data_IF_744330517596
#
_entry.id   IF_744330517596
#
_cell.length_a   1.000
_cell.length_b   1.000
_cell.length_c   1.000
_cell.angle_alpha   90.00
_cell.angle_beta   90.00
_cell.angle_gamma   90.00
#
_symmetry.space_group_name_H-M   'P 1'
#
loop_
_entity.id
_entity.type
_entity.pdbx_description
1 polymer ?
#
# COMPACT_ATOMS: atom_id res chain seq x y z
N UNK A 1 12.93 42.45 -20.71
CA UNK A 1 11.86 41.69 -19.88
C UNK A 1 11.30 40.82 -21.69
N UNK A 2 11.53 39.14 -21.32
CA UNK A 2 10.80 38.12 -22.37
C UNK A 2 9.55 38.23 -22.62
N UNK A 3 9.07 37.65 -23.52
CA UNK A 3 7.20 37.33 -23.72
C UNK A 3 6.85 37.05 -22.64
N UNK A 4 7.19 35.70 -22.44
CA UNK A 4 7.76 34.74 -21.12
C UNK A 4 6.91 35.25 -19.74
N UNK A 5 8.19 36.00 -19.16
CA UNK A 5 8.26 36.60 -18.25
C UNK A 5 6.81 38.14 -17.60
N UNK A 6 6.20 38.72 -19.13
CA UNK A 6 5.47 39.33 -18.98
C UNK A 6 3.96 38.17 -19.12
N UNK A 7 3.70 37.59 -19.72
CA UNK A 7 2.47 36.31 -19.54
C UNK A 7 2.40 35.69 -18.05
N UNK A 8 3.49 35.50 -17.41
CA UNK A 8 3.84 34.77 -15.76
C UNK A 8 3.39 36.15 -15.29
N UNK A 9 4.16 37.12 -15.20
CA UNK A 9 3.37 38.06 -14.30
C UNK A 9 2.09 38.55 -14.18
N UNK A 10 1.33 38.76 -15.41
CA UNK A 10 0.43 39.06 -16.00
C UNK A 10 -0.81 37.63 -15.11
N UNK A 11 -0.20 36.42 -15.53
CA UNK A 11 -0.90 35.50 -15.23
C UNK A 11 -0.71 35.28 -12.77
N UNK A 12 0.35 35.48 -12.91
CA UNK A 12 0.44 35.95 -11.16
C UNK A 12 0.03 36.58 -10.35
N UNK A 13 -0.42 38.18 -11.41
CA UNK A 13 -0.60 39.65 -10.35
C UNK A 13 -2.33 39.37 -10.97
N UNK A 14 -2.67 38.19 -11.58
CA UNK A 14 -4.09 38.52 -11.82
C UNK A 14 -5.34 38.09 -10.43
N UNK A 15 -6.11 38.96 -10.37
CA UNK A 15 -7.41 38.54 -8.87
C UNK A 15 -7.97 37.40 -9.48
N UNK A 16 -7.78 36.81 -11.24
CA UNK A 16 -8.55 35.47 -11.24
C UNK A 16 -7.75 34.63 -12.20
N UNK A 17 -6.49 34.34 -11.85
CA UNK A 17 -5.56 33.76 -12.65
C UNK A 17 -5.95 32.47 -13.80
N UNK A 18 -7.08 32.07 -12.84
CA UNK A 18 -7.87 31.22 -14.36
C UNK A 18 -8.25 31.14 -15.42
N UNK A 19 -9.65 32.38 -15.00
CA UNK A 19 -9.89 33.32 -15.91
C UNK A 19 -9.06 34.18 -16.92
N UNK A 20 -7.95 34.24 -16.56
CA UNK A 20 -6.97 34.88 -17.58
C UNK A 20 -5.98 33.72 -18.07
N UNK A 21 -5.53 32.85 -17.68
CA UNK A 21 -5.35 31.19 -18.64
C UNK A 21 -6.32 31.22 -19.65
N UNK A 22 -7.63 30.72 -19.67
CA UNK A 22 -8.50 30.76 -20.03
C UNK A 22 -8.65 31.75 -21.40
N UNK A 23 -8.35 33.10 -20.66
CA UNK A 23 -8.57 34.27 -21.80
C UNK A 23 -7.59 34.57 -22.91
N UNK A 24 -6.01 34.24 -22.49
CA UNK A 24 -5.10 34.01 -23.13
C UNK A 24 -4.79 32.67 -24.24
N UNK A 25 -5.29 31.97 -23.45
CA UNK A 25 -5.67 30.11 -24.66
C UNK A 25 -6.71 30.86 -25.73
N UNK A 26 -7.83 31.60 -25.71
CA UNK A 26 -8.70 31.98 -26.36
C UNK A 26 -7.99 32.85 -27.17
N UNK A 27 -7.56 33.72 -26.94
CA UNK A 27 -7.03 34.66 -27.68
C UNK A 27 -5.42 33.69 -28.84
N UNK A 28 -5.34 32.40 -28.43
CA UNK A 28 -4.21 32.67 -29.07
C UNK A 28 -3.04 31.80 -28.89
N UNK A 29 -2.94 32.83 -27.51
CA UNK A 29 -1.57 32.39 -26.67
C UNK A 29 -1.16 30.96 -26.44
N UNK A 30 -0.02 30.73 -27.13
CA UNK A 30 0.59 28.91 -26.93
C UNK A 30 1.46 29.60 -25.27
N UNK A 31 0.94 28.69 -24.32
CA UNK A 31 1.14 28.67 -23.05
C UNK A 31 2.33 27.26 -22.85
N UNK A 32 2.04 26.49 -23.95
CA UNK A 32 3.28 26.04 -23.40
C UNK A 32 4.96 26.24 -23.08
N UNK A 33 5.10 26.82 -24.01
CA UNK A 33 6.45 27.79 -23.89
C UNK A 33 6.74 28.37 -22.46
N UNK A 34 5.64 28.37 -21.55
CA UNK A 34 6.26 28.64 -20.47
C UNK A 34 6.59 27.69 -19.64
N UNK A 35 6.67 26.55 -20.00
CA UNK A 35 6.70 25.37 -19.07
C UNK A 35 8.28 24.88 -19.22
N UNK A 36 9.04 26.07 -19.97
CA UNK A 36 10.38 26.22 -19.99
C UNK A 36 11.07 26.97 -19.09
N UNK A 37 10.44 27.73 -18.49
CA UNK A 37 10.44 29.07 -17.61
C UNK A 37 10.25 28.81 -15.98
N UNK A 38 11.69 28.58 -15.31
CA UNK A 38 11.64 28.37 -13.75
C UNK A 38 11.01 28.49 -12.82
N UNK A 39 10.35 29.46 -12.59
CA UNK A 39 8.93 29.80 -12.12
C UNK A 39 7.54 29.17 -12.61
N UNK A 40 7.46 28.52 -13.72
CA UNK A 40 6.51 27.82 -14.00
C UNK A 40 5.37 26.63 -12.71
N UNK A 41 6.10 26.21 -12.21
CA UNK A 41 6.28 25.25 -11.12
C UNK A 41 5.71 25.93 -10.27
N UNK A 42 6.16 26.72 -9.49
CA UNK A 42 5.90 27.92 -8.21
C UNK A 42 4.56 28.30 -8.84
N UNK A 43 4.35 28.77 -10.20
CA UNK A 43 2.85 30.00 -10.22
C UNK A 43 1.90 28.69 -10.15
N UNK A 44 2.09 27.44 -10.83
CA UNK A 44 1.02 26.76 -11.23
C UNK A 44 0.99 26.25 -9.82
N UNK A 45 2.01 25.55 -8.85
CA UNK A 45 1.43 25.18 -7.44
C UNK A 45 0.29 26.41 -6.39
N UNK A 46 1.04 27.61 -6.67
CA UNK A 46 -0.15 28.84 -6.14
C UNK A 46 -1.32 28.61 -6.81
N UNK A 47 -1.54 28.69 -7.85
CA UNK A 47 -3.10 28.74 -8.43
C UNK A 47 -3.79 27.26 -7.90
N UNK A 48 -3.11 26.28 -7.97
CA UNK A 48 -3.55 25.18 -7.49
C UNK A 48 -4.16 25.01 -6.08
N UNK A 49 -3.35 25.68 -5.49
CA UNK A 49 -3.33 25.75 -3.48
C UNK A 49 -4.42 26.84 -3.86
N UNK A 50 -4.14 28.13 -4.18
CA UNK A 50 -5.26 28.97 -4.02
C UNK A 50 -7.18 28.66 -4.29
N UNK A 51 -6.82 27.64 -5.75
CA UNK A 51 -8.07 27.24 -6.11
C UNK A 51 -8.51 25.61 -5.59
N UNK A 52 -8.44 25.06 -4.64
CA UNK A 52 -8.70 23.64 -4.33
C UNK A 52 -8.77 23.04 -5.27
N UNK A 53 -7.46 22.76 -6.03
CA UNK A 53 -7.42 21.77 -7.65
C UNK A 53 -8.66 21.95 -8.34
N UNK A 54 -9.21 22.93 -8.26
CA UNK A 54 -11.00 23.31 -9.25
C UNK A 54 -10.48 23.76 -10.67
N UNK A 55 -8.92 24.46 -10.83
CA UNK A 55 -8.44 24.95 -12.21
C UNK A 55 -7.09 23.84 -12.61
N UNK A 56 -7.19 22.37 -12.52
CA UNK A 56 -6.67 21.59 -12.89
C UNK A 56 -6.58 21.06 -14.29
N UNK A 57 -8.22 20.99 -14.79
CA UNK A 57 -8.26 20.74 -15.77
C UNK A 57 -8.22 21.96 -16.77
N UNK A 58 -8.03 23.06 -16.64
CA UNK A 58 -8.03 24.45 -17.03
C UNK A 58 -6.64 24.44 -17.93
N UNK A 59 -5.93 24.05 -16.43
CA UNK A 59 -4.37 24.38 -16.66
C UNK A 59 -3.65 23.53 -17.75
N UNK A 60 -4.15 22.31 -17.55
CA UNK A 60 -4.07 21.02 -18.28
C UNK A 60 -4.40 21.04 -19.68
N UNK A 61 -5.42 21.41 -19.95
CA UNK A 61 -6.00 22.02 -21.29
C UNK A 61 -5.63 22.98 -21.60
N UNK A 62 -4.70 24.02 -21.20
CA UNK A 62 -4.10 24.82 -21.28
C UNK A 62 -2.36 24.14 -21.80
N UNK A 63 -1.99 23.46 -21.78
CA UNK A 63 -0.94 22.61 -22.10
C UNK A 63 0.40 23.06 -21.12
N UNK A 64 -0.34 23.49 -19.84
CA UNK A 64 0.87 23.64 -18.76
C UNK A 64 1.33 22.48 -18.22
N UNK A 65 2.68 22.63 -18.27
CA UNK A 65 3.26 21.11 -16.81
C UNK A 65 2.96 21.03 -16.38
N UNK A 66 2.06 20.51 -15.20
CA UNK A 66 1.76 19.70 -14.22
C UNK A 66 2.73 18.94 -13.46
N UNK A 67 3.81 18.51 -14.12
CA UNK A 67 4.95 17.87 -13.32
C UNK A 67 5.67 19.22 -12.88
N UNK A 68 5.99 20.20 -13.14
CA UNK A 68 6.49 20.95 -12.86
C UNK A 68 6.65 21.63 -11.44
N UNK A 69 7.61 21.48 -10.99
CA UNK A 69 7.76 21.79 -9.40
C UNK A 69 7.86 23.62 -8.96
N UNK A 70 7.06 23.29 -7.59
CA UNK A 70 7.91 24.42 -6.76
C UNK A 70 8.94 25.21 -6.66
N UNK A 71 9.61 26.00 -6.85
CA UNK A 71 11.23 26.40 -6.86
C UNK A 71 11.90 25.89 -5.32
N UNK A 72 10.70 26.59 -4.60
CA UNK A 72 11.17 26.57 -2.93
C UNK A 72 10.69 25.41 -2.23
N UNK A 73 9.67 24.90 -2.38
CA UNK A 73 8.98 23.38 -1.71
C UNK A 73 9.54 22.58 -2.20
N UNK A 74 9.73 22.23 -3.39
CA UNK A 74 9.72 20.87 -4.57
C UNK A 74 8.57 20.33 -4.51
N UNK A 75 7.38 21.06 -3.96
CA UNK A 75 5.75 20.66 -4.08
C UNK A 75 5.45 20.43 -5.95
N UNK A 76 5.10 19.62 -6.32
CA UNK A 76 4.36 19.45 -7.43
C UNK A 76 2.25 19.73 -7.65
N UNK A 77 2.17 20.42 -8.23
CA UNK A 77 0.24 20.32 -8.41
C UNK A 77 -0.07 19.29 -7.72
N UNK A 78 0.26 18.08 -8.34
CA UNK A 78 -0.21 16.30 -7.23
C UNK A 78 0.11 16.41 -6.22
N UNK A 79 1.06 16.58 -5.50
CA UNK A 79 1.62 16.89 -3.97
C UNK A 79 0.58 17.70 -3.60
N UNK A 80 0.22 18.94 -3.67
CA UNK A 80 -0.70 19.45 -3.45
C UNK A 80 -2.52 19.21 -3.29
N UNK A 81 -2.78 18.62 -4.17
CA UNK A 81 -4.29 18.21 -4.46
C UNK A 81 -4.22 17.03 -3.49
N UNK A 82 -3.20 16.27 -2.77
CA UNK A 82 -2.73 14.59 -2.68
C UNK A 82 -3.16 15.27 -0.91
N UNK A 83 -2.47 16.62 -0.91
CA UNK A 83 -2.03 16.91 0.74
C UNK A 83 -3.67 17.65 1.11
N UNK A 84 -4.05 18.13 0.21
CA UNK A 84 -5.71 19.16 0.51
C UNK A 84 -6.71 17.55 0.72
N UNK A 85 -6.53 16.45 0.00
CA UNK A 85 -7.51 15.44 -0.16
C UNK A 85 -8.46 15.41 -1.25
N UNK A 86 -7.91 16.61 -2.15
CA UNK A 86 -8.72 16.51 -3.70
C UNK A 86 -9.16 15.36 -4.35
N UNK A 87 -9.70 14.83 -4.09
CA UNK A 87 -9.94 13.04 -5.07
C UNK A 87 -9.86 13.58 -6.32
N UNK A 88 -10.87 14.19 -6.61
CA UNK A 88 -11.43 14.61 -8.50
C UNK A 88 -9.48 15.38 -9.38
N UNK A 89 -9.34 16.15 -8.73
CA UNK A 89 -8.23 16.30 -9.35
C UNK A 89 -6.78 15.68 -8.98
N UNK A 90 -6.79 15.34 -8.06
CA UNK A 90 -5.56 14.11 -8.14
C UNK A 90 -6.12 12.92 -9.10
N UNK A 91 -6.95 12.65 -9.28
CA UNK A 91 -7.11 11.20 -10.15
C UNK A 91 -6.80 11.90 -11.23
N UNK A 92 -7.12 13.30 -11.57
CA UNK A 92 -7.34 13.62 -13.17
C UNK A 92 -5.55 13.77 -13.40
N UNK A 93 -4.90 14.52 -12.41
CA UNK A 93 -3.62 15.05 -12.43
C UNK A 93 -2.63 13.27 -12.50
N UNK A 94 -3.15 12.26 -11.72
CA UNK A 94 -2.67 10.60 -11.63
C UNK A 94 -2.54 10.03 -13.39
N UNK A 95 -3.80 10.40 -14.22
CA UNK A 95 -4.22 9.82 -15.32
C UNK A 95 -3.33 10.52 -16.60
N UNK A 96 -2.62 11.91 -16.34
CA UNK A 96 -2.27 12.82 -16.97
C UNK A 96 -1.13 13.05 -17.28
N UNK A 97 -0.32 12.80 -15.77
CA UNK A 97 1.11 13.17 -15.53
C UNK A 97 1.84 11.95 -16.23
N UNK A 98 2.75 11.36 -17.21
CA UNK A 98 3.53 10.38 -16.81
C UNK A 98 4.31 9.54 -15.79
N UNK A 99 4.32 7.83 -16.00
CA UNK A 99 4.78 7.90 -14.55
C UNK A 99 5.87 7.67 -13.70
N UNK A 100 6.80 8.26 -14.06
CA UNK A 100 8.35 8.34 -13.64
C UNK A 100 7.73 9.86 -12.39
N UNK A 101 7.07 10.89 -12.78
CA UNK A 101 6.82 12.11 -12.39
C UNK A 101 5.63 11.73 -11.00
N UNK A 102 4.76 10.77 -11.36
CA UNK A 102 4.11 10.35 -9.92
C UNK A 102 4.83 10.20 -8.78
N UNK A 103 6.00 9.47 -9.01
CA UNK A 103 6.84 9.42 -7.53
C UNK A 103 8.24 10.39 -7.78
N UNK A 104 7.43 11.89 -7.41
CA UNK A 104 8.25 12.66 -7.29
C UNK A 104 8.13 13.02 -5.42
N UNK A 105 9.49 13.28 -4.81
CA UNK A 105 9.39 13.87 -3.63
C UNK A 105 9.47 15.65 -3.34
N UNK A 106 8.49 16.17 -2.60
CA UNK A 106 9.42 17.37 -2.35
C UNK A 106 10.36 17.24 -1.49
N UNK A 107 11.17 18.66 -1.24
CA UNK A 107 12.05 19.23 -0.14
C UNK A 107 11.88 18.10 0.91
N UNK A 108 10.89 18.26 1.79
CA UNK A 108 10.46 17.64 2.94
C UNK A 108 10.03 15.97 3.08
N UNK A 109 10.64 15.59 1.93
CA UNK A 109 10.33 14.13 1.68
C UNK A 109 8.56 13.33 1.53
N UNK A 110 8.16 14.46 1.27
CA UNK A 110 6.82 14.14 0.86
C UNK A 110 6.28 13.94 -0.44
N UNK A 111 5.44 12.80 -0.64
CA UNK A 111 4.86 12.57 -2.25
C UNK A 111 3.29 12.23 -1.81
N UNK A 112 2.86 12.22 -3.50
CA UNK A 112 1.52 12.28 -3.18
C UNK A 112 0.87 10.77 -3.04
N UNK A 113 1.71 9.70 -3.06
CA UNK A 113 1.41 8.49 -2.29
C UNK A 113 1.40 8.30 -1.04
N UNK A 114 2.40 9.34 -0.14
CA UNK A 114 2.68 9.56 1.38
C UNK A 114 1.34 10.18 1.80
N UNK A 115 0.81 11.50 1.11
CA UNK A 115 -0.42 11.64 1.11
C UNK A 115 -1.27 11.56 1.47
N UNK A 116 -1.83 10.77 0.10
CA UNK A 116 -2.71 9.65 0.21
C UNK A 116 -3.01 8.88 1.52
N UNK A 117 -2.00 7.81 1.54
CA UNK A 117 -2.05 7.36 2.65
C UNK A 117 -2.21 8.00 3.99
N UNK A 118 -1.39 8.96 4.54
CA UNK A 118 -1.79 9.73 5.67
C UNK A 118 -3.52 9.63 5.78
N UNK A 119 -3.84 10.26 4.92
CA UNK A 119 -5.48 11.09 4.72
C UNK A 119 -6.39 10.13 4.87
N UNK A 120 -5.83 8.79 4.14
CA UNK A 120 -6.97 7.52 4.21
C UNK A 120 -7.78 7.58 3.52
N UNK A 121 -7.05 7.61 1.70
CA UNK A 121 -7.89 7.74 0.90
C UNK A 121 -8.00 6.14 0.06
N UNK A 122 -8.19 5.62 0.59
CA UNK A 122 -7.71 3.74 0.13
C UNK A 122 -9.34 3.63 -0.81
N UNK A 123 -10.73 4.21 0.39
CA UNK A 123 -11.74 4.30 -0.39
C UNK A 123 -12.40 4.65 -1.71
N UNK A 124 -11.47 5.92 -2.03
CA UNK A 124 -11.89 7.16 -3.27
C UNK A 124 -10.82 6.93 -4.24
N UNK A 125 -10.52 5.50 -4.41
CA UNK A 125 -9.45 4.94 -5.51
C UNK A 125 -8.62 5.66 -5.80
N UNK A 126 -8.13 7.16 -5.12
CA UNK A 126 -6.82 7.83 -4.97
C UNK A 126 -5.85 6.39 -5.50
N UNK A 127 -5.79 6.01 -4.03
CA UNK A 127 -4.30 5.25 -4.03
C UNK A 127 -4.12 3.84 -5.06
N UNK A 128 -5.22 3.43 -5.62
CA UNK A 128 -5.51 2.66 -6.38
C UNK A 128 -5.37 2.94 -7.86
N UNK A 129 -5.87 4.38 -8.14
CA UNK A 129 -5.59 4.69 -9.74
C UNK A 129 -3.97 4.79 -9.52
N UNK A 130 -3.02 5.54 -8.41
CA UNK A 130 -2.22 5.50 -8.62
C UNK A 130 -1.14 4.26 -9.00
N UNK A 131 -1.34 3.47 -8.03
CA UNK A 131 -0.68 2.10 -8.12
C UNK A 131 -1.19 1.61 -9.15
N UNK A 132 -2.03 1.73 -9.92
CA UNK A 132 -2.42 0.95 -11.54
C UNK A 132 -1.43 1.54 -12.75
N UNK A 133 -0.75 2.85 -12.53
CA UNK A 133 -0.26 4.07 -13.68
C UNK A 133 1.70 3.44 -12.81
N UNK A 134 1.98 3.16 -11.49
CA UNK A 134 2.95 3.15 -11.32
C UNK A 134 3.83 1.51 -11.76
N UNK A 135 5.04 1.66 -12.92
CA UNK A 135 5.54 0.65 -12.54
C UNK A 135 6.16 0.17 -11.70
N UNK A 136 5.91 -1.12 -11.46
CA UNK A 136 5.97 -2.35 -9.92
C UNK A 136 7.66 -2.37 -10.51
N UNK A 137 7.93 -2.70 -10.78
CA UNK A 137 9.44 -2.84 -11.06
C UNK A 137 10.42 -2.20 -10.62
N UNK A 138 10.04 -0.36 -11.38
CA UNK A 138 10.61 0.47 -11.02
C UNK A 138 10.75 0.85 -9.37
N UNK A 139 10.02 1.07 -9.26
CA UNK A 139 9.21 2.04 -8.30
C UNK A 139 8.66 1.31 -6.82
N UNK A 140 8.43 0.03 -6.71
CA UNK A 140 7.49 -0.57 -5.35
C UNK A 140 8.87 -1.59 -5.43
N UNK A 141 9.45 -2.46 -6.25
CA UNK A 141 10.46 -3.55 -5.91
C UNK A 141 11.53 -3.21 -5.52
N UNK A 142 12.08 -3.91 -4.49
CA UNK A 142 13.31 -3.37 -3.67
C UNK A 142 14.05 -3.15 -4.92
N UNK A 143 15.92 -2.69 -4.93
CA UNK A 143 16.39 -3.15 -5.80
C UNK A 143 17.63 -4.48 -5.79
N UNK A 144 17.15 -5.18 -3.98
CA UNK A 144 18.04 -5.66 -4.04
C UNK A 144 17.52 -7.21 -3.82
N UNK A 145 16.24 -7.28 -3.87
CA UNK A 145 15.65 -8.45 -4.08
C UNK A 145 16.08 -9.16 -4.85
N UNK A 146 16.92 -9.23 -5.61
CA UNK A 146 18.07 -10.61 -6.52
C UNK A 146 18.72 -10.94 -5.28
N UNK A 147 19.28 -10.24 -4.62
CA UNK A 147 20.38 -10.89 -3.58
C UNK A 147 19.92 -11.43 -2.48
N UNK A 148 18.14 -11.43 -2.00
CA UNK A 148 17.31 -11.32 -1.07
C UNK A 148 17.12 -13.11 -1.29
N UNK A 149 17.12 -13.47 -2.97
CA UNK A 149 16.73 -14.80 -3.60
C UNK A 149 17.63 -15.43 -3.41
N UNK A 150 18.52 -15.19 -3.90
CA UNK A 150 19.88 -15.98 -3.77
C UNK A 150 19.83 -16.54 -2.61
N UNK A 151 19.69 -16.00 -1.52
CA UNK A 151 19.70 -16.53 -0.43
C UNK A 151 18.61 -17.39 0.15
N UNK A 152 17.42 -17.30 -0.39
CA UNK A 152 16.35 -17.32 -0.03
C UNK A 152 16.39 -19.41 -0.62
N UNK A 153 16.66 -19.28 -2.11
CA UNK A 153 17.54 -20.24 -2.77
C UNK A 153 18.61 -21.33 -1.83
N UNK A 154 19.53 -20.37 -1.88
CA UNK A 154 20.49 -21.42 -1.12
C UNK A 154 20.36 -21.44 0.04
N UNK A 155 19.01 -21.51 0.87
CA UNK A 155 18.47 -22.27 2.06
C UNK A 155 18.04 -23.22 2.03
N UNK A 156 17.25 -22.72 1.30
CA UNK A 156 16.00 -24.02 0.69
C UNK A 156 16.94 -25.33 0.13
N UNK A 157 17.90 -25.11 -1.20
CA UNK A 157 18.55 -26.09 -0.85
C UNK A 157 20.00 -27.16 -0.45
N UNK A 158 19.93 -25.74 1.15
CA UNK A 158 20.46 -26.64 2.13
C UNK A 158 19.56 -27.60 3.17
N UNK A 159 18.64 -27.10 2.91
CA UNK A 159 17.40 -27.66 3.99
C UNK A 159 17.13 -29.27 2.86
N UNK A 160 17.46 -29.28 1.63
CA UNK A 160 17.35 -30.34 1.10
C UNK A 160 18.18 -31.53 1.06
N UNK A 161 19.40 -31.16 1.08
CA UNK A 161 20.84 -31.62 0.91
C UNK A 161 20.88 -32.27 2.48
N UNK A 162 20.09 -31.87 3.65
CA UNK A 162 20.34 -32.14 4.80
C UNK A 162 19.24 -33.82 4.79
N UNK A 163 18.36 -33.53 3.75
CA UNK A 163 17.10 -34.33 4.32
C UNK A 163 17.67 -35.89 3.26
N UNK A 164 18.83 -35.70 2.63
CA UNK A 164 19.58 -37.41 1.80
C UNK A 164 20.31 -38.23 2.98
N UNK A 165 20.67 -37.29 3.92
CA UNK A 165 21.58 -38.13 5.10
C UNK A 165 20.94 -38.57 5.97
N UNK A 166 19.46 -38.81 6.22
CA UNK A 166 19.09 -39.38 7.50
C UNK A 166 18.30 -40.73 6.85
N UNK A 167 19.51 -42.09 6.83
CA UNK A 167 19.15 -43.16 6.52
C UNK A 167 20.32 -43.72 7.90
N UNK A 168 20.58 -43.43 8.92
CA UNK A 168 20.41 -44.11 10.05
C UNK A 168 20.35 -43.54 11.47
N UNK A 169 19.50 -44.14 12.62
CA UNK A 169 20.15 -43.72 14.01
C UNK A 169 17.70 -43.25 14.58
N UNK A 170 18.21 -44.22 15.42
CA UNK A 170 17.11 -44.75 16.33
C UNK A 170 16.31 -43.11 16.68
N UNK A 171 14.75 -43.65 17.55
CA UNK A 171 13.84 -42.35 18.23
C UNK A 171 13.82 -42.42 19.19
N UNK A 172 14.86 -41.80 19.84
CA UNK A 172 14.74 -41.32 21.25
C UNK A 172 15.88 -39.95 21.81
N UNK A 173 14.65 -38.92 21.20
CA UNK A 173 14.74 -37.37 21.68
C UNK A 173 14.11 -36.37 21.25
N UNK A 174 13.17 -35.82 21.82
CA UNK A 174 12.36 -35.02 21.03
C UNK A 174 12.82 -33.55 20.19
N UNK A 175 13.34 -34.16 18.70
CA UNK A 175 13.73 -32.79 18.17
C UNK A 175 12.75 -32.13 16.96
N UNK A 176 11.81 -31.20 18.27
CA UNK A 176 11.02 -29.99 17.54
C UNK A 176 11.69 -29.40 16.43
N UNK A 177 11.38 -29.37 15.23
CA UNK A 177 12.16 -28.36 14.05
C UNK A 177 12.61 -26.87 14.52
N UNK A 178 13.43 -26.95 15.06
CA UNK A 178 13.92 -25.35 15.52
C UNK A 178 14.14 -25.00 14.37
N UNK A 179 13.59 -23.89 13.65
CA UNK A 179 14.29 -23.04 13.07
C UNK A 179 15.90 -21.93 13.72
N UNK A 180 16.98 -22.75 13.98
CA UNK A 180 17.78 -22.04 14.75
C UNK A 180 18.31 -20.56 14.11
N UNK A 181 18.67 -19.80 15.05
CA UNK A 181 19.04 -18.76 15.33
C UNK A 181 20.31 -18.90 14.67
N UNK A 182 20.90 -18.55 13.48
CA UNK A 182 21.80 -17.62 12.98
C UNK A 182 21.90 -17.15 11.57
N UNK A 183 20.81 -15.95 11.62
CA UNK A 183 21.34 -15.18 10.58
C UNK A 183 20.90 -13.53 10.91
N UNK A 184 22.47 -13.33 11.21
CA UNK A 184 22.38 -11.91 11.40
C UNK A 184 22.80 -10.93 10.34
N UNK A 185 21.41 -10.94 9.54
CA UNK A 185 21.21 -9.72 8.65
C UNK A 185 20.74 -8.55 9.19
N UNK A 186 20.98 -7.70 10.09
CA UNK A 186 20.46 -6.16 10.20
C UNK A 186 20.61 -5.58 8.90
N UNK A 187 18.98 -5.31 8.48
CA UNK A 187 19.03 -4.77 7.08
C UNK A 187 19.71 -3.55 7.57
N UNK A 188 20.70 -2.46 6.56
CA UNK A 188 21.10 -1.06 7.08
C UNK A 188 19.68 -0.58 7.50
N UNK A 189 19.12 0.64 8.01
CA UNK A 189 18.02 1.60 8.36
C UNK A 189 17.81 1.83 6.97
N UNK A 190 16.43 1.66 6.33
CA UNK A 190 16.56 1.97 5.36
C UNK A 190 15.95 3.01 5.35
N UNK A 191 16.97 4.28 4.89
CA UNK A 191 16.34 5.66 4.93
C UNK A 191 14.86 5.94 4.45
N UNK A 192 14.03 6.54 4.91
CA UNK A 192 12.55 6.33 4.30
C UNK A 192 12.04 7.44 3.58
N UNK A 193 12.74 6.48 2.51
CA UNK A 193 12.45 7.00 0.85
C UNK A 193 10.65 7.06 1.17
N UNK A 194 10.61 8.00 0.82
CA UNK A 194 9.04 8.45 0.86
C UNK A 194 8.19 7.78 -0.14
N UNK A 195 9.01 7.41 -1.47
CA UNK A 195 7.96 6.85 -2.28
C UNK A 195 7.74 5.09 -1.86
N UNK A 196 8.52 4.32 -0.39
CA UNK A 196 8.70 2.97 0.19
C UNK A 196 7.39 3.41 1.02
N UNK A 197 6.25 4.11 1.17
CA UNK A 197 5.28 4.00 2.42
C UNK A 197 4.10 2.66 2.38
N UNK A 198 4.19 2.18 1.19
CA UNK A 198 3.40 0.87 1.40
C UNK A 198 4.14 -0.10 1.38
N UNK A 199 6.03 -0.23 1.27
CA UNK A 199 6.68 -1.18 2.03
C UNK A 199 6.82 -0.94 3.67
N UNK A 200 5.82 -0.20 4.21
CA UNK A 200 6.07 -0.45 5.72
C UNK A 200 5.38 -1.42 6.34
N UNK A 201 5.51 -1.60 7.97
CA UNK A 201 4.95 -2.59 8.26
C UNK A 201 3.33 -2.12 8.23
N UNK A 202 2.26 -3.51 8.47
CA UNK A 202 1.19 -2.88 8.49
C UNK A 202 0.42 -1.84 9.78
N UNK A 203 1.51 -2.01 11.07
CA UNK A 203 1.49 -1.44 12.11
C UNK A 203 1.69 -0.08 11.84
N UNK A 204 3.02 0.60 11.05
CA UNK A 204 3.48 1.85 10.99
C UNK A 204 2.76 2.49 10.06
N UNK A 205 1.82 2.01 8.70
CA UNK A 205 0.69 1.93 8.20
C UNK A 205 -0.04 3.25 8.81
N UNK A 206 -0.84 2.01 9.63
CA UNK A 206 -1.87 2.03 10.51
C UNK A 206 -1.73 3.14 11.32
N UNK A 207 -0.61 4.01 12.02
CA UNK A 207 -0.33 4.96 12.72
C UNK A 207 0.07 6.45 11.89
N UNK A 208 0.56 5.99 10.66
CA UNK A 208 0.78 7.21 9.92
C UNK A 208 -0.87 7.94 9.50
N UNK A 209 -1.99 6.74 9.48
CA UNK A 209 -3.26 7.19 8.89
C UNK A 209 -3.89 8.54 10.35
N UNK A 210 -3.89 9.99 9.45
CA UNK A 210 -4.11 10.31 10.55
C UNK A 210 -5.69 11.05 10.95
N UNK A 211 -6.56 10.41 10.28
CA UNK A 211 -8.37 9.52 9.99
C UNK A 211 -8.44 9.03 11.14
N UNK A 212 -9.31 9.07 12.47
CA UNK A 212 -9.41 8.48 13.14
C UNK A 212 -10.79 7.59 12.81
N UNK A 213 -11.35 7.56 11.58
CA UNK A 213 -12.66 6.82 10.64
C UNK A 213 -11.92 5.48 10.48
N UNK A 214 -12.75 4.20 11.10
CA UNK A 214 -12.79 2.87 10.86
C UNK A 214 -12.21 2.48 9.16
N UNK A 215 -13.46 3.12 8.67
CA UNK A 215 -13.82 2.91 7.04
C UNK A 215 -12.67 3.49 6.83
N UNK A 216 -12.00 4.42 6.61
CA UNK A 216 -11.12 4.95 5.70
C UNK A 216 -9.14 4.59 6.31
N UNK A 217 -9.50 4.12 7.82
CA UNK A 217 -8.15 3.15 8.05
C UNK A 217 -8.50 1.96 7.27
N UNK A 218 -9.30 1.20 7.60
CA UNK A 218 -9.48 -0.24 7.01
C UNK A 218 -9.48 -0.19 5.15
N UNK A 219 -9.90 0.48 4.77
CA UNK A 219 -9.83 0.98 3.23
C UNK A 219 -8.22 0.95 2.62
N UNK A 220 -7.29 1.76 3.94
CA UNK A 220 -6.15 1.84 3.33
C UNK A 220 -5.17 0.40 3.78
N UNK A 221 -5.84 -0.38 4.58
CA UNK A 221 -5.52 -1.47 4.60
C UNK A 221 -5.70 -2.51 3.61
N UNK A 222 -7.07 -2.41 2.84
CA UNK A 222 -7.06 -3.34 2.04
C UNK A 222 -6.17 -3.07 0.45
N UNK A 223 -6.22 -1.11 0.50
CA UNK A 223 -5.25 -1.03 -0.94
C UNK A 223 -3.78 -0.98 -0.37
N UNK A 224 -3.29 -1.61 0.99
CA UNK A 224 -1.79 -1.53 0.81
C UNK A 224 -1.60 -3.61 1.41
N UNK A 225 -2.96 -4.28 1.37
CA UNK A 225 -3.23 -5.84 1.22
C UNK A 225 -2.82 -6.03 0.15
N UNK A 226 -3.52 -5.41 -1.24
CA UNK A 226 -3.49 -5.87 -2.32
C UNK A 226 -2.02 -5.11 -2.90
N UNK A 227 -1.98 -4.04 -3.10
CA UNK A 227 -0.44 -3.42 -3.35
C UNK A 227 0.89 -4.23 -2.81
N UNK A 228 0.90 -4.22 -1.32
CA UNK A 228 2.08 -5.64 -1.17
C UNK A 228 1.91 -7.57 -1.08
N UNK A 229 0.72 -7.22 -1.96
CA UNK A 229 1.23 -8.28 -2.44
C UNK A 229 2.59 -9.04 -3.45
N UNK A 230 3.05 -8.01 -3.10
CA UNK A 230 4.58 -8.00 -3.92
C UNK A 230 5.59 -7.62 -2.94
N UNK A 231 5.47 -7.56 -1.54
CA UNK A 231 6.34 -7.63 -0.22
C UNK A 231 7.02 -9.35 0.14
N UNK A 232 7.90 -10.27 -0.39
CA UNK A 232 8.92 -10.79 0.30
C UNK A 232 9.98 -10.18 0.91
N UNK A 233 9.03 -9.91 2.21
CA UNK A 233 10.46 -9.84 3.57
C UNK A 233 10.51 -11.27 3.87
N UNK A 234 11.62 -11.43 4.38
CA UNK A 234 12.34 -12.33 5.30
C UNK A 234 11.16 -12.45 6.91
N UNK A 235 10.94 -13.54 6.99
CA UNK A 235 9.93 -13.41 8.01
C UNK A 235 9.52 -12.73 8.83
N UNK A 236 8.89 -11.90 9.09
CA UNK A 236 8.65 -10.50 10.67
C UNK A 236 9.06 -11.09 11.45
N UNK A 237 10.56 -10.70 12.73
CA UNK A 237 10.86 -11.29 13.72
C UNK A 237 9.51 -11.33 14.35
N UNK A 238 9.42 -11.84 15.36
CA UNK A 238 7.92 -11.86 16.43
C UNK A 238 7.86 -10.83 16.95
N UNK A 239 8.61 -9.85 17.06
CA UNK A 239 8.99 -8.38 17.59
C UNK A 239 8.00 -7.66 16.48
N UNK A 240 7.91 -7.67 15.25
CA UNK A 240 7.51 -6.75 13.90
C UNK A 240 5.75 -7.05 14.63
N UNK A 241 5.50 -8.40 14.40
CA UNK A 241 4.18 -8.81 14.79
C UNK A 241 2.92 -8.34 15.53
N UNK A 242 4.19 -8.75 16.72
CA UNK A 242 3.47 -7.98 17.92
C UNK A 242 3.41 -6.56 17.99
N UNK A 243 4.31 -5.76 17.61
CA UNK A 243 4.18 -4.34 17.39
C UNK A 243 3.07 -3.91 16.31
N UNK A 244 2.86 -4.68 15.04
CA UNK A 244 1.21 -4.84 14.33
C UNK A 244 0.16 -4.92 15.41
N UNK A 245 0.35 -6.31 15.76
CA UNK A 245 -0.85 -6.52 16.62
C UNK A 245 -1.31 -4.99 17.64
N UNK A 246 0.05 -4.60 18.49
CA UNK A 246 -0.48 -3.13 18.95
C UNK A 246 -1.60 -2.29 18.62
N UNK A 247 -0.87 -2.11 17.20
CA UNK A 247 -0.93 -1.14 16.76
C UNK A 247 -2.52 -1.05 16.16
N UNK A 248 -2.97 -2.16 15.65
CA UNK A 248 -4.18 -2.67 15.20
C UNK A 248 -5.23 -2.66 16.38
N UNK A 249 -4.58 -3.09 17.51
CA UNK A 249 -5.55 -3.28 18.74
C UNK A 249 -5.81 -1.95 18.89
N UNK A 250 -4.85 -0.80 19.00
CA UNK A 250 -4.99 0.76 19.52
C UNK A 250 -5.96 1.14 18.84
N UNK A 251 -5.34 0.72 17.11
CA UNK A 251 -6.27 1.99 16.24
C UNK A 251 -7.93 1.23 15.38
N UNK A 252 -8.00 0.26 15.52
CA UNK A 252 -9.15 -0.42 15.28
C UNK A 252 -10.16 -1.26 16.01
N UNK A 253 -9.33 -1.52 17.16
CA UNK A 253 -10.42 -2.53 18.49
C UNK A 253 -10.71 -1.92 19.65
N UNK A 254 -10.12 -1.00 19.83
CA UNK A 254 -10.47 -0.35 20.94
C UNK A 254 -11.48 0.67 20.58
N UNK A 255 -11.33 1.48 19.06
CA UNK A 255 -12.33 2.18 18.55
C UNK A 255 -13.77 1.54 18.44
N UNK A 256 -13.66 0.35 18.31
CA UNK A 256 -14.96 -0.60 17.74
C UNK A 256 -15.68 -1.03 19.26
N UNK A 257 -14.54 -1.06 20.21
CA UNK A 257 -15.41 -1.24 21.84
C UNK A 257 -16.04 -0.19 22.08
N UNK A 258 -15.44 0.62 21.87
CA UNK A 258 -15.60 2.08 22.56
C UNK A 258 -17.33 2.24 21.46
N UNK A 259 -17.58 2.17 20.57
CA UNK A 259 -18.63 1.90 19.72
C UNK A 259 -19.40 1.05 20.17
N UNK A 260 -19.04 0.16 20.37
CA UNK A 260 -20.55 -1.48 20.89
C UNK A 260 -20.73 -0.52 22.36
N UNK A 261 -20.06 -0.74 23.43
CA UNK A 261 -20.08 0.35 24.55
C UNK A 261 -21.11 1.24 24.58
N UNK A 262 -21.43 2.16 23.75
CA UNK A 262 -22.15 3.24 23.38
C UNK A 262 -23.58 3.18 22.90
N UNK A 263 -23.37 1.11 22.18
CA UNK A 263 -24.72 0.81 21.94
C UNK A 263 -24.92 0.90 20.27
N UNK A 264 -23.93 1.06 19.63
CA UNK A 264 -23.82 1.21 18.11
C UNK A 264 -24.00 -0.48 17.76
N UNK A 265 -24.42 -0.60 16.61
CA UNK A 265 -24.32 -2.31 16.11
C UNK A 265 -23.37 -1.97 14.83
N UNK A 266 -22.12 -2.86 15.39
CA UNK A 266 -20.61 -2.92 14.32
C UNK A 266 -20.11 -4.00 13.87
N UNK A 267 -21.28 -5.17 13.61
CA UNK A 267 -21.69 -6.39 12.77
C UNK A 267 -20.92 -6.18 11.75
N UNK A 268 -21.05 -5.30 10.84
CA UNK A 268 -20.16 -5.13 9.50
C UNK A 268 -18.88 -5.21 9.58
N UNK A 269 -18.56 -4.10 10.40
CA UNK A 269 -17.03 -3.72 10.80
C UNK A 269 -16.55 -4.70 11.59
N UNK A 270 -17.21 -5.24 12.39
CA UNK A 270 -16.26 -6.22 12.80
C UNK A 270 -16.15 -7.84 11.98
N UNK A 271 -17.04 -8.07 10.98
CA UNK A 271 -16.82 -9.20 10.25
C UNK A 271 -15.36 -8.57 8.93
N UNK A 272 -15.99 -7.54 8.54
CA UNK A 272 -14.93 -6.71 7.50
C UNK A 272 -13.21 -6.78 8.62
N UNK A 273 -13.20 -6.62 10.17
CA UNK A 273 -12.30 -6.53 10.09
C UNK A 273 -11.43 -8.22 10.53
N UNK A 274 -12.18 -9.26 11.12
CA UNK A 274 -11.85 -10.21 10.97
C UNK A 274 -11.42 -11.14 9.46
N UNK A 275 -12.04 -10.83 8.66
CA UNK A 275 -11.47 -10.94 7.15
C UNK A 275 -10.05 -10.35 7.04
N UNK A 276 -9.59 -8.84 7.53
CA UNK A 276 -8.52 -8.37 6.94
C UNK A 276 -7.35 -9.10 8.23
N UNK A 277 -7.88 -9.60 9.14
CA UNK A 277 -6.94 -10.49 10.17
C UNK A 277 -6.60 -11.40 9.76
N UNK A 278 -7.41 -12.29 8.93
CA UNK A 278 -6.98 -13.42 8.49
C UNK A 278 -5.79 -13.41 7.65
N UNK A 279 -6.77 -12.29 6.71
CA UNK A 279 -5.40 -11.66 5.21
C UNK A 279 -4.17 -11.35 6.27
N UNK A 280 -4.15 -10.51 6.97
CA UNK A 280 -2.89 -10.02 7.76
C UNK A 280 -1.95 -11.50 8.01
N UNK A 281 -2.45 -12.82 8.67
CA UNK A 281 -1.97 -13.95 9.25
C UNK A 281 -1.25 -14.72 7.89
N UNK A 282 -2.36 -14.56 6.87
CA UNK A 282 -1.36 -15.28 5.43
C UNK A 282 -0.66 -14.55 5.03
N UNK A 283 -0.58 -13.01 5.31
CA UNK A 283 0.41 -12.00 4.83
C UNK A 283 1.87 -12.21 5.73
N UNK A 284 1.65 -13.00 7.05
CA UNK A 284 2.86 -13.11 7.88
C UNK A 284 2.62 -11.94 8.55
N UNK A 285 2.28 -10.93 8.44
CA UNK A 285 2.13 -9.72 9.53
C UNK A 285 1.93 -9.73 11.27
N UNK A 286 0.94 -10.39 11.19
CA UNK A 286 0.27 -11.37 12.59
C UNK A 286 0.52 -12.61 12.81
N UNK A 287 0.79 -12.67 14.00
CA UNK A 287 1.14 -14.57 14.60
C UNK A 287 -0.36 -15.07 14.71
N UNK A 288 -0.88 -15.82 14.28
CA UNK A 288 -1.86 -16.52 14.37
C UNK A 288 -2.14 -17.10 16.05
N UNK A 289 -0.78 -17.63 16.20
CA UNK A 289 -0.71 -18.16 17.75
C UNK A 289 -1.56 -17.33 18.82
N UNK A 290 -1.20 -16.08 18.54
CA UNK A 290 -1.61 -14.88 19.65
C UNK A 290 -2.59 -14.09 19.42
N UNK A 291 -2.84 -14.04 17.57
CA UNK A 291 -3.56 -12.77 17.65
C UNK A 291 -4.77 -13.08 18.05
N UNK A 292 -5.84 -13.76 17.79
CA UNK A 292 -6.82 -14.36 18.38
C UNK A 292 -7.01 -14.48 19.83
N UNK A 293 -6.30 -14.85 20.76
CA UNK A 293 -6.84 -15.34 22.16
C UNK A 293 -6.13 -13.50 22.50
N UNK A 294 -5.27 -12.59 22.16
CA UNK A 294 -5.12 -11.66 22.67
C UNK A 294 -6.27 -10.60 22.34
N UNK A 295 -6.74 -10.83 21.25
CA UNK A 295 -7.72 -9.68 20.45
C UNK A 295 -8.98 -10.10 21.37
N UNK A 296 -9.46 -11.35 21.58
CA UNK A 296 -10.31 -11.95 22.59
C UNK A 296 -10.19 -11.44 24.15
N UNK A 297 -9.19 -11.58 24.64
CA UNK A 297 -9.33 -11.27 25.79
C UNK A 297 -8.98 -9.55 26.11
N UNK A 298 -8.45 -8.88 25.06
CA UNK A 298 -8.83 -7.18 24.94
C UNK A 298 -10.75 -7.22 25.08
N UNK A 299 -11.28 -7.82 24.73
CA UNK A 299 -12.59 -8.04 24.22
C UNK A 299 -13.78 -8.04 25.22
N UNK A 300 -13.17 -9.21 26.04
CA UNK A 300 -14.53 -9.75 27.01
C UNK A 300 -14.25 -8.81 28.37
N UNK A 301 -13.63 -8.24 28.43
CA UNK A 301 -13.72 -6.83 29.77
C UNK A 301 -14.95 -6.38 29.57
N UNK A 302 -15.45 -6.08 28.18
CA UNK A 302 -16.83 -5.66 28.53
C UNK A 302 -18.21 -6.19 27.59
N UNK A 303 -18.07 -7.21 27.90
CA UNK A 303 -19.56 -8.04 26.81
C UNK A 303 -20.07 -9.39 28.30
N UNK A 304 -19.94 -8.68 29.33
CA UNK A 304 -20.25 -9.70 30.87
C UNK A 304 -22.01 -9.71 30.45
N UNK A 305 -22.40 -9.23 29.21
CA UNK A 305 -24.45 -8.60 29.23
C UNK A 305 -24.89 -8.86 27.87
N UNK A 306 -24.12 -8.91 26.63
CA UNK A 306 -24.02 -8.82 25.50
C UNK A 306 -24.21 -9.95 24.64
N UNK A 307 -25.12 -10.82 25.00
CA UNK A 307 -25.53 -12.17 23.45
C UNK A 307 -24.04 -12.78 23.26
N UNK A 308 -24.93 -13.76 22.77
CA UNK A 308 -23.67 -15.05 22.00
C UNK A 308 -22.99 -14.92 20.88
N UNK A 309 -23.19 -13.43 20.51
CA UNK A 309 -22.49 -12.97 18.95
C UNK A 309 -21.65 -11.46 19.30
N UNK A 310 -20.73 -11.76 20.51
CA UNK A 310 -20.07 -10.41 21.07
C UNK A 310 -18.39 -10.63 20.00
N UNK A 311 -17.75 -9.69 19.91
CA UNK A 311 -16.62 -9.21 19.14
C UNK A 311 -15.45 -10.63 19.94
N UNK A 312 -15.73 -10.81 20.93
CA UNK A 312 -14.69 -11.74 21.79
C UNK A 312 -15.10 -13.01 21.32
N UNK A 313 -16.20 -13.80 21.17
CA UNK A 313 -16.51 -14.97 20.47
C UNK A 313 -16.48 -14.67 18.91
N UNK A 314 -16.40 -13.44 18.25
CA UNK A 314 -16.15 -14.14 16.63
C UNK A 314 -14.84 -13.88 16.57
N UNK A 315 -13.97 -13.37 17.30
CA UNK A 315 -12.70 -13.52 17.80
C UNK A 315 -12.23 -15.24 17.81
N UNK A 316 -12.62 -15.94 18.96
CA UNK A 316 -12.21 -17.09 18.89
C UNK A 316 -12.77 -17.96 17.88
N UNK A 317 -14.12 -18.13 17.43
CA UNK A 317 -14.67 -18.83 16.32
C UNK A 317 -13.77 -18.30 15.11
N UNK A 318 -13.07 -17.13 14.76
CA UNK A 318 -12.08 -16.91 13.48
C UNK A 318 -11.01 -17.99 13.77
N UNK A 319 -10.48 -17.83 15.05
CA UNK A 319 -9.16 -18.57 15.17
C UNK A 319 -9.38 -20.23 15.40
N UNK A 320 -10.57 -20.85 15.60
CA UNK A 320 -11.57 -22.02 15.35
C UNK A 320 -11.24 -22.45 14.18
N UNK A 321 -11.85 -20.91 13.16
CA UNK A 321 -12.00 -21.21 11.68
C UNK A 321 -10.50 -22.05 10.52
N UNK A 322 -9.64 -20.58 11.22
CA UNK A 322 -8.16 -20.89 11.13
C UNK A 322 -7.68 -22.50 11.04
N UNK A 323 -7.95 -23.33 12.37
CA UNK A 323 -7.87 -24.49 12.82
C UNK A 323 -6.75 -23.85 14.07
N UNK A 324 -6.94 -23.64 15.32
CA UNK A 324 -5.80 -23.58 16.36
C UNK A 324 -5.24 -24.49 16.42
N UNK A 325 -3.66 -24.72 16.27
CA UNK A 325 -2.83 -24.53 15.95
C UNK A 325 -3.16 -24.14 14.06
N UNK A 326 -2.92 -23.07 13.27
CA UNK A 326 -2.92 -23.08 11.73
C UNK A 326 -3.09 -24.51 11.06
N UNK A 327 -4.55 -24.33 10.20
CA UNK A 327 -4.02 -25.84 9.69
C UNK A 327 -3.68 -26.03 8.78
N UNK A 328 -3.04 -27.20 8.82
CA UNK A 328 -2.40 -27.35 7.18
C UNK A 328 -2.39 -26.90 5.97
N UNK A 329 -4.25 -26.62 5.36
CA UNK A 329 -4.70 -25.99 4.75
C UNK A 329 -4.30 -24.21 4.70
N UNK A 330 -4.47 -23.72 5.74
CA UNK A 330 -3.82 -22.10 5.83
C UNK A 330 -2.31 -22.23 5.44
N UNK A 331 -1.30 -23.37 6.10
CA UNK A 331 -0.74 -23.67 5.77
C UNK A 331 0.36 -23.25 4.24
N UNK A 332 -0.48 -24.37 3.51
CA UNK A 332 -0.54 -24.88 2.64
C UNK A 332 -0.77 -23.75 1.35
N UNK A 333 -1.81 -22.84 1.50
CA UNK A 333 -2.12 -21.89 1.25
C UNK A 333 -0.93 -20.24 1.46
N UNK A 334 -0.37 -20.41 2.13
CA UNK A 334 0.88 -19.42 3.20
C UNK A 334 2.36 -19.76 1.84
N UNK A 335 2.53 -21.10 1.97
CA UNK A 335 3.13 -21.31 1.09
C UNK A 335 3.19 -20.99 -0.33
N UNK A 336 1.97 -21.70 -0.71
CA UNK A 336 1.83 -21.68 -1.95
C UNK A 336 1.58 -20.11 -2.83
N UNK A 337 1.19 -19.17 -1.72
CA UNK A 337 1.41 -17.81 -2.22
C UNK A 337 2.22 -16.93 -2.54
N UNK A 338 3.64 -17.64 -1.33
CA UNK A 338 4.82 -17.07 -1.35
C UNK A 338 5.44 -17.78 -2.66
N UNK A 339 5.12 -19.08 -3.11
CA UNK A 339 5.97 -19.62 -4.63
C UNK A 339 5.40 -18.14 -5.52
N UNK A 340 3.92 -18.25 -5.75
CA UNK A 340 3.44 -17.61 -6.54
C UNK A 340 4.16 -16.31 -6.80
N UNK A 341 4.11 -15.62 -5.47
CA UNK A 341 4.62 -14.20 -5.75
C UNK A 341 6.24 -14.56 -6.12
N UNK A 342 6.64 -15.06 -5.80
CA UNK A 342 8.32 -15.22 -6.11
C UNK A 342 8.40 -15.37 -7.73
N UNK A 343 7.57 -16.41 -8.21
CA UNK A 343 7.70 -16.51 -9.53
C UNK A 343 6.85 -15.30 -10.21
N UNK A 344 6.22 -14.09 -9.98
CA UNK A 344 5.85 -13.31 -10.21
C UNK A 344 6.74 -12.17 -10.10
N UNK A 345 7.42 -12.05 -9.56
CA UNK A 345 8.48 -11.02 -9.05
C UNK A 345 9.48 -11.64 -10.17
N UNK A 346 10.18 -12.46 -10.04
CA UNK A 346 10.92 -13.13 -10.94
C UNK A 346 10.96 -12.57 -12.90
N UNK A 347 9.72 -12.69 -13.29
CA UNK A 347 9.15 -12.50 -14.31
C UNK A 347 9.12 -11.29 -14.27
N UNK A 348 8.38 -10.35 -13.69
CA UNK A 348 8.81 -8.54 -13.74
C UNK A 348 10.47 -8.29 -14.07
N UNK A 349 10.85 -9.19 -12.82
CA UNK A 349 12.37 -8.40 -13.49
C UNK A 349 13.09 -9.22 -14.22
N UNK A 350 12.50 -10.14 -14.79
CA UNK A 350 13.39 -10.82 -16.33
C UNK A 350 13.16 -9.85 -17.45
N UNK A 351 11.95 -9.58 -17.30
CA UNK A 351 11.09 -8.62 -18.91
C UNK A 351 11.97 -7.02 -18.97
N UNK A 352 11.87 -6.52 -17.54
CA UNK A 352 12.73 -5.36 -17.47
C UNK A 352 14.37 -5.55 -17.96
N UNK A 353 15.13 -6.73 -17.53
CA UNK A 353 15.92 -7.26 -18.60
C UNK A 353 16.54 -7.11 -19.90
N UNK A 354 14.79 -7.57 -20.65
CA UNK A 354 15.32 -7.50 -22.30
C UNK A 354 15.09 -6.46 -23.03
N UNK A 355 14.87 -5.17 -22.29
CA UNK A 355 14.79 -4.23 -22.77
C UNK A 355 13.87 -3.73 -23.79
N UNK A 356 12.74 -4.76 -24.07
CA UNK A 356 11.66 -4.79 -24.50
C UNK A 356 10.34 -3.91 -23.76
N UNK A 357 10.64 -2.61 -24.36
CA UNK A 357 9.27 -1.51 -23.98
C UNK A 357 7.87 -1.45 -23.93
N UNK A 358 7.21 -3.31 -24.33
CA UNK A 358 6.78 -3.46 -25.32
C UNK A 358 5.90 -4.68 -23.90
N UNK A 359 6.17 -4.89 -23.20
CA UNK A 359 5.79 -5.45 -21.97
C UNK A 359 4.70 -4.97 -21.16
N UNK A 360 3.32 -4.66 -21.52
CA UNK A 360 2.81 -3.31 -20.93
C UNK A 360 2.11 -4.56 -19.90
N UNK A 361 2.28 -5.88 -19.14
CA UNK A 361 2.06 -6.56 -18.80
C UNK A 361 2.86 -6.26 -17.24
N UNK A 362 3.77 -5.77 -16.57
CA UNK A 362 4.49 -5.09 -15.70
C UNK A 362 4.35 -4.00 -14.75
N UNK A 363 3.28 -3.00 -15.77
CA UNK A 363 3.37 -1.41 -15.22
C UNK A 363 2.04 -1.01 -14.16
N UNK A 364 1.67 -2.25 -13.49
CA UNK A 364 0.35 -2.13 -12.58
C UNK A 364 0.34 -2.83 -11.22
N UNK A 365 0.66 -2.25 -10.34
CA UNK A 365 0.65 -2.53 -8.72
C UNK A 365 -0.88 -4.09 -8.74
N UNK A 366 -1.92 -3.85 -9.19
CA UNK A 366 -3.00 -4.73 -8.86
C UNK A 366 -2.99 -6.23 -9.91
N UNK A 367 -1.78 -6.34 -11.28
CA UNK A 367 -1.57 -6.77 -12.17
C UNK A 367 -1.03 -8.07 -11.40
N UNK A 368 -0.95 -8.39 -10.05
CA UNK A 368 -0.60 -10.10 -9.65
C UNK A 368 -1.77 -10.56 -9.36
N UNK A 369 -2.89 -9.69 -8.66
CA UNK A 369 -4.37 -10.54 -8.70
C UNK A 369 -4.42 -10.78 -9.96
N UNK A 370 -4.52 -10.14 -11.51
CA UNK A 370 -5.05 -10.84 -12.48
C UNK A 370 -4.10 -11.73 -13.01
N UNK A 371 -2.68 -11.98 -12.61
CA UNK A 371 -1.82 -13.42 -13.54
C UNK A 371 -2.38 -14.39 -12.47
N UNK A 372 -2.35 -14.29 -10.68
CA UNK A 372 -2.62 -15.23 -10.51
C UNK A 372 -4.37 -15.83 -10.99
N UNK A 373 -5.18 -15.39 -11.42
CA UNK A 373 -6.23 -15.20 -12.09
C UNK A 373 -6.23 -16.12 -12.87
N UNK A 374 -5.25 -15.81 -13.88
CA UNK A 374 -4.93 -17.28 -15.15
C UNK A 374 -4.21 -18.44 -14.34
N UNK A 375 -3.94 -18.36 -13.69
CA UNK A 375 -3.32 -20.03 -13.16
C UNK A 375 -4.68 -20.82 -12.49
N UNK A 376 -4.47 -22.08 -12.59
CA UNK A 376 -6.09 -23.09 -12.32
C UNK A 376 -5.28 -23.55 -11.07
N UNK A 377 -5.91 -22.48 -10.39
CA UNK A 377 -6.17 -22.68 -8.72
C UNK A 377 -7.19 -22.91 -8.47
N UNK A 378 -7.71 -23.94 -7.19
CA UNK A 378 -9.40 -23.59 -6.81
C UNK A 378 -9.46 -22.58 -6.54
N UNK A 379 -10.98 -22.16 -6.45
CA UNK A 379 -11.70 -21.20 -6.34
C UNK A 379 -11.60 -20.65 -4.81
N UNK A 380 -11.90 -21.42 -3.93
CA UNK A 380 -11.67 -21.82 -2.42
C UNK A 380 -10.03 -20.45 -2.62
N UNK A 381 -9.10 -21.36 -2.69
CA UNK A 381 -7.31 -20.87 -2.29
C UNK A 381 -7.23 -19.62 -3.12
N UNK A 382 -7.80 -19.47 -4.52
CA UNK A 382 -8.00 -18.06 -5.29
C UNK A 382 -8.59 -17.31 -4.27
N UNK A 383 -9.75 -17.01 -3.56
CA UNK A 383 -10.34 -16.03 -2.84
C UNK A 383 -9.34 -15.65 -1.97
N UNK A 384 -8.24 -16.71 -0.91
CA UNK A 384 -7.31 -16.45 -0.42
C UNK A 384 -5.91 -15.87 -0.53
N UNK A 385 -5.77 -16.46 -1.83
CA UNK A 385 -3.98 -16.19 -2.06
C UNK A 385 -4.58 -14.54 -2.88
N UNK A 386 -5.46 -14.09 -3.09
CA UNK A 386 -5.80 -12.94 -4.83
C UNK A 386 -5.81 -11.86 -3.40
N UNK A 387 -6.74 -11.77 -2.34
CA UNK A 387 -6.91 -11.33 -1.62
C UNK A 387 -7.84 -10.19 -1.80
N UNK A 388 -8.76 -10.48 -2.84
CA UNK A 388 -9.98 -10.22 -3.58
C UNK A 388 -10.75 -8.72 -2.50
N UNK A 389 -11.16 -7.93 -3.27
CA UNK A 389 -12.12 -6.92 -2.49
C UNK A 389 -13.04 -7.44 -1.73
N UNK A 390 -12.77 -7.35 -0.50
CA UNK A 390 -13.70 -7.39 0.62
C UNK A 390 -14.99 -6.77 -0.53
N UNK A 391 -16.41 -7.87 -0.39
CA UNK A 391 -17.33 -6.99 -1.37
C UNK A 391 -18.01 -6.45 -0.29
N UNK A 392 -17.70 -6.04 1.16
CA UNK A 392 -18.40 -5.20 1.88
C UNK A 392 -17.92 -3.73 0.76
N UNK A 393 -18.18 -3.16 -0.09
CA UNK A 393 -19.16 -1.58 -0.12
C UNK A 393 -20.10 -1.55 1.03
N UNK A 394 -18.95 -1.40 2.37
CA UNK A 394 -19.97 -0.79 3.74
C UNK A 394 -20.89 0.26 3.19
#
# INVERSE_FOLDING_TARGET
MSRENRLLERIRNSKCPLSTVKDLKSSGHSLENLNQHAEVGTLLCEIVGRNYGLGVKILLDSGLDMSAQNTRTGDTPLILVCAEGLCGPAIQLINRLPPDKLMHSNKSGATALKHLLTRGHGACGCIATLLSVLPLSRCMLPRDIEQIYEKIEQVQLRSLSKSKSVMDCNPSESDCLAFGEDCSLTPAPIEPNSHKALLTTVGTLTDQVLSSDLYRILSVIQTWIQGNLLIIRVPHRARHQEENLVCIQKRLIDPILRRIEMGHDMRKEIHTLIEYLIRLVVLEQLDARTVWRRLADSSSSIEDGISDQGLSFMMEMAGEEMGFPVSLQFLAIRELRRIMQVRFIRMCLHANRKSDAQTPIIQNAFIFPRWVEQIPVPKFMRRIILLEPTNCKL
#
